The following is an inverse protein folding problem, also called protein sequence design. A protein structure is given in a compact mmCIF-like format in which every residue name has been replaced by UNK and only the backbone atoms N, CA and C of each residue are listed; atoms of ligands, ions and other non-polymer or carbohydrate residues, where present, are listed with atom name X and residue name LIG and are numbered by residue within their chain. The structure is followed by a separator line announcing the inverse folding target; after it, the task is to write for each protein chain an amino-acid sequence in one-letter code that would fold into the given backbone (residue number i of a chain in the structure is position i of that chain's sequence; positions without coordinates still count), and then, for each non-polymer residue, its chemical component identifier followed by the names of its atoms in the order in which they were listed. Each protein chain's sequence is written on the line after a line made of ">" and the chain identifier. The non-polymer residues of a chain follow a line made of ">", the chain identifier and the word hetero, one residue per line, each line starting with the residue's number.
data_IF_614929204770
#
_entry.id   IF_614929204770
#
_cell.length_a   1.000
_cell.length_b   1.000
_cell.length_c   1.000
_cell.angle_alpha   90.00
_cell.angle_beta   90.00
_cell.angle_gamma   90.00
#
_symmetry.space_group_name_H-M   'P 1'
#
loop_
_entity.id
_entity.type
_entity.pdbx_description
1 polymer ?
#
# COMPACT_ATOMS: atom_id res chain seq x y z
N UNK A 1 -10.31 51.70 -16.07
CA UNK A 1 -11.24 49.77 -16.25
C UNK A 1 -11.02 49.07 -17.52
N UNK A 2 -11.28 49.70 -18.58
CA UNK A 2 -11.06 48.52 -19.89
C UNK A 2 -9.80 47.69 -19.82
N UNK A 3 -8.38 48.93 -19.13
CA UNK A 3 -7.11 48.49 -19.15
C UNK A 3 -6.80 47.51 -17.84
N UNK A 4 -7.58 46.80 -16.98
CA UNK A 4 -7.47 46.47 -16.11
C UNK A 4 -8.37 45.25 -15.79
N UNK A 5 -9.52 45.23 -16.54
CA UNK A 5 -10.17 44.36 -17.47
C UNK A 5 -9.29 43.35 -18.27
N UNK A 6 -8.68 43.57 -18.81
CA UNK A 6 -7.68 43.49 -20.32
C UNK A 6 -6.61 42.78 -19.45
N UNK A 7 -6.10 43.21 -18.43
CA UNK A 7 -5.01 42.73 -17.41
C UNK A 7 -5.48 41.55 -16.83
N UNK A 8 -6.69 41.68 -16.26
CA UNK A 8 -7.35 40.43 -15.38
C UNK A 8 -7.42 39.24 -16.75
N UNK A 9 -8.09 39.60 -17.55
CA UNK A 9 -8.34 38.65 -18.53
C UNK A 9 -6.75 37.60 -19.35
N UNK A 10 -5.62 38.40 -19.26
CA UNK A 10 -4.35 38.05 -19.47
C UNK A 10 -4.11 37.41 -18.52
N UNK A 11 -4.14 37.77 -16.91
CA UNK A 11 -3.15 36.80 -15.63
C UNK A 11 -4.17 35.63 -16.13
N UNK A 12 -5.62 35.74 -16.16
CA UNK A 12 -6.41 34.26 -16.16
C UNK A 12 -6.07 33.33 -17.08
N UNK A 13 -6.00 34.04 -18.42
CA UNK A 13 -5.30 32.99 -19.43
C UNK A 13 -4.04 32.38 -19.49
N UNK A 14 -3.27 32.97 -18.92
CA UNK A 14 -1.96 33.10 -18.19
C UNK A 14 -1.46 31.51 -17.64
N UNK A 15 -2.77 31.27 -16.77
CA UNK A 15 -2.98 30.04 -15.93
C UNK A 15 -3.00 29.01 -16.91
N UNK A 16 -2.16 27.68 -16.04
CA UNK A 16 -2.72 26.98 -16.38
C UNK A 16 -3.85 26.12 -16.14
N UNK A 17 -4.94 24.83 -16.70
CA UNK A 17 -5.69 24.22 -16.11
C UNK A 17 -6.30 23.36 -14.76
N UNK A 18 -4.84 23.29 -14.20
CA UNK A 18 -4.51 23.29 -12.93
C UNK A 18 -5.17 24.34 -11.95
N UNK A 19 -4.70 25.14 -12.32
CA UNK A 19 -4.39 26.35 -11.43
C UNK A 19 -5.93 27.06 -11.96
N UNK A 20 -6.64 27.12 -12.50
CA UNK A 20 -8.11 27.29 -13.15
C UNK A 20 -9.20 26.30 -11.87
N UNK A 21 -8.55 25.25 -12.36
CA UNK A 21 -9.53 24.09 -11.53
C UNK A 21 -9.18 24.68 -10.27
N UNK A 22 -8.36 24.86 -9.49
CA UNK A 22 -8.44 25.23 -8.29
C UNK A 22 -9.10 26.38 -7.80
N UNK A 23 -8.93 27.43 -8.51
CA UNK A 23 -9.36 28.79 -8.49
C UNK A 23 -11.30 28.62 -8.39
N UNK A 24 -11.74 27.69 -9.50
CA UNK A 24 -12.80 26.99 -8.78
C UNK A 24 -13.54 26.45 -8.03
N UNK A 25 -12.44 25.43 -7.29
CA UNK A 25 -12.33 24.92 -6.01
C UNK A 25 -12.24 26.08 -4.76
N UNK A 26 -11.48 27.06 -4.74
CA UNK A 26 -11.83 28.37 -3.87
C UNK A 26 -12.67 28.85 -3.85
N UNK A 27 -13.32 29.19 -4.90
CA UNK A 27 -14.79 30.19 -4.83
C UNK A 27 -15.78 29.27 -4.31
N UNK A 28 -15.69 27.86 -4.96
CA UNK A 28 -16.89 26.79 -3.53
C UNK A 28 -16.61 26.86 -2.36
N UNK A 29 -15.41 27.27 -2.08
CA UNK A 29 -14.68 26.99 -0.61
C UNK A 29 -15.25 28.25 0.13
N UNK A 30 -15.25 29.52 -0.17
CA UNK A 30 -15.45 30.84 0.19
C UNK A 30 -16.94 30.73 -0.28
N UNK A 31 -17.74 30.53 -0.74
CA UNK A 31 -19.24 30.69 -0.89
C UNK A 31 -19.56 31.56 -1.87
N UNK A 32 -18.35 31.96 -3.16
CA UNK A 32 -18.54 32.97 -4.29
C UNK A 32 -20.03 32.21 -5.12
N UNK A 33 -20.55 33.05 -5.74
CA UNK A 33 -21.68 33.07 -6.71
C UNK A 33 -20.70 32.87 -7.86
N UNK A 34 -21.06 31.06 -8.60
CA UNK A 34 -20.20 30.73 -9.37
C UNK A 34 -21.39 30.98 -10.69
N UNK A 35 -20.99 31.75 -11.44
CA UNK A 35 -21.24 32.61 -12.96
C UNK A 35 -21.22 31.02 -13.81
N UNK A 36 -22.13 29.95 -14.28
CA UNK A 36 -21.77 29.18 -15.24
C UNK A 36 -21.72 29.91 -16.48
N UNK A 37 -20.62 29.28 -17.27
CA UNK A 37 -20.29 29.46 -18.58
C UNK A 37 -19.31 28.20 -19.01
N UNK A 38 -19.45 28.08 -20.13
CA UNK A 38 -18.79 27.00 -20.77
C UNK A 38 -17.27 26.91 -20.65
N UNK A 39 -16.73 28.37 -20.93
CA UNK A 39 -15.74 28.43 -21.48
C UNK A 39 -14.82 28.77 -19.70
N UNK A 40 -14.14 27.95 -19.19
CA UNK A 40 -13.33 28.30 -17.67
C UNK A 40 -12.34 29.54 -17.28
N UNK A 41 -12.08 30.41 -18.33
CA UNK A 41 -11.29 31.89 -18.54
C UNK A 41 -12.65 32.37 -17.88
N UNK A 42 -13.49 32.53 -18.67
CA UNK A 42 -14.53 33.45 -18.52
C UNK A 42 -15.38 33.27 -17.06
N UNK A 43 -15.94 32.11 -16.83
CA UNK A 43 -16.56 31.31 -15.57
C UNK A 43 -15.50 32.11 -14.34
N UNK A 44 -14.46 32.13 -14.37
CA UNK A 44 -13.34 32.62 -13.40
C UNK A 44 -13.28 34.32 -13.65
N UNK A 45 -13.21 34.86 -14.46
CA UNK A 45 -13.30 36.16 -14.77
C UNK A 45 -15.05 36.67 -14.06
N UNK A 46 -15.86 35.94 -14.53
CA UNK A 46 -16.76 36.62 -14.54
C UNK A 46 -17.40 36.47 -12.66
N UNK A 47 -16.92 35.32 -12.40
CA UNK A 47 -17.10 34.84 -11.07
C UNK A 47 -16.30 36.04 -10.16
N UNK A 48 -14.94 36.16 -10.76
CA UNK A 48 -13.94 36.80 -9.39
C UNK A 48 -15.02 38.63 -9.31
N UNK A 49 -15.29 38.40 -10.49
CA UNK A 49 -15.98 40.23 -10.95
C UNK A 49 -17.20 40.23 -10.04
N UNK A 50 -17.95 39.45 -10.22
CA UNK A 50 -19.23 39.83 -9.70
C UNK A 50 -19.11 39.61 -7.99
N UNK A 51 -18.51 38.77 -7.39
CA UNK A 51 -18.60 38.75 -6.01
C UNK A 51 -17.34 39.95 -5.47
N UNK A 52 -16.77 40.53 -5.94
CA UNK A 52 -16.09 41.66 -6.06
C UNK A 52 -16.48 43.27 -6.90
N UNK A 53 -17.98 43.13 -6.74
CA UNK A 53 -18.92 44.47 -7.11
C UNK A 53 -17.75 44.89 -8.43
N UNK A 54 -17.44 44.23 -9.26
CA UNK A 54 -16.95 44.66 -10.57
C UNK A 54 -15.50 45.80 -10.56
N UNK A 55 -15.20 45.77 -9.17
CA UNK A 55 -13.74 46.32 -8.93
C UNK A 55 -12.64 45.53 -9.16
N UNK A 56 -12.06 45.90 -10.36
CA UNK A 56 -11.21 45.32 -10.95
C UNK A 56 -9.69 45.14 -10.58
N UNK A 57 -9.49 46.17 -9.99
CA UNK A 57 -8.07 46.43 -9.15
C UNK A 57 -7.88 45.15 -7.66
N UNK A 58 -9.57 45.13 -6.69
CA UNK A 58 -9.69 44.41 -6.05
C UNK A 58 -9.55 42.80 -6.46
N UNK A 59 -10.43 42.55 -8.15
CA UNK A 59 -10.17 41.38 -8.09
C UNK A 59 -9.01 40.68 -8.52
N UNK A 60 -7.94 41.26 -9.29
CA UNK A 60 -6.72 40.58 -9.26
C UNK A 60 -5.93 40.77 -8.21
N UNK A 61 -5.79 41.66 -6.93
CA UNK A 61 -5.47 41.51 -5.75
C UNK A 61 -5.84 39.91 -5.37
N UNK A 62 -7.10 39.39 -5.19
CA UNK A 62 -7.93 38.41 -4.63
C UNK A 62 -7.21 37.32 -5.70
N UNK A 63 -7.15 37.29 -7.39
CA UNK A 63 -6.37 36.35 -8.07
C UNK A 63 -5.19 36.17 -7.40
N UNK A 64 -4.47 36.84 -7.48
CA UNK A 64 -2.85 36.59 -7.08
C UNK A 64 -2.96 36.12 -5.33
N UNK A 65 -3.82 36.29 -4.78
CA UNK A 65 -3.87 35.69 -3.07
C UNK A 65 -4.03 34.18 -3.56
N UNK A 66 -4.89 34.07 -4.36
CA UNK A 66 -5.44 32.70 -4.54
C UNK A 66 -4.25 31.67 -4.90
N UNK A 67 -3.67 32.37 -6.33
CA UNK A 67 -2.38 31.78 -6.57
C UNK A 67 -1.15 31.80 -5.81
N UNK A 68 -0.87 32.61 -5.23
CA UNK A 68 0.26 32.53 -4.01
C UNK A 68 0.33 31.81 -3.23
N UNK A 69 -0.92 31.14 -2.96
CA UNK A 69 -1.33 30.16 -1.69
C UNK A 69 -0.91 28.76 -2.30
N UNK A 70 -1.21 28.59 -3.74
CA UNK A 70 -0.90 27.09 -3.73
C UNK A 70 0.80 26.80 -3.32
N UNK A 71 1.24 25.28 -3.74
CA UNK A 71 2.38 25.03 -3.81
C UNK A 71 2.86 24.81 -4.93
N UNK A 72 4.06 25.27 -5.20
CA UNK A 72 4.68 25.00 -6.48
C UNK A 72 5.09 24.18 -7.24
N UNK A 73 5.03 23.98 -8.57
CA UNK A 73 5.42 22.95 -9.75
C UNK A 73 6.27 21.75 -8.86
N UNK A 74 7.85 21.70 -8.46
CA UNK A 74 8.51 20.99 -8.17
C UNK A 74 7.73 20.13 -6.75
N UNK A 75 7.11 20.44 -5.58
CA UNK A 75 6.11 19.73 -5.36
C UNK A 75 4.92 19.01 -5.73
N UNK A 76 4.08 19.64 -6.63
CA UNK A 76 3.10 18.85 -7.51
C UNK A 76 3.95 17.52 -8.39
N UNK A 77 5.36 17.77 -9.16
CA UNK A 77 5.76 17.01 -9.94
C UNK A 77 5.49 15.60 -8.93
N UNK A 78 6.63 15.90 -8.01
CA UNK A 78 7.33 15.04 -6.76
C UNK A 78 6.12 14.05 -6.14
N UNK A 79 4.68 14.61 -6.22
CA UNK A 79 3.39 13.84 -5.97
C UNK A 79 3.29 13.30 -6.84
N UNK A 80 3.08 13.94 -8.55
CA UNK A 80 3.14 12.78 -9.20
C UNK A 80 4.11 11.71 -9.35
N UNK A 81 5.52 12.00 -9.80
CA UNK A 81 6.16 11.14 -10.20
C UNK A 81 6.27 9.75 -9.39
N UNK A 82 6.08 9.92 -8.07
CA UNK A 82 6.04 8.48 -7.13
C UNK A 82 4.64 8.27 -6.91
N UNK A 83 4.05 7.32 -7.26
CA UNK A 83 2.61 6.37 -7.08
C UNK A 83 3.08 6.30 -5.68
N UNK A 84 4.13 5.65 -5.00
CA UNK A 84 3.74 5.25 -3.68
C UNK A 84 3.73 6.42 -2.79
N UNK A 85 4.65 7.03 -2.90
CA UNK A 85 4.51 9.00 -2.59
C UNK A 85 3.57 9.09 -2.44
N UNK A 86 2.62 9.54 -3.33
CA UNK A 86 1.32 10.53 -3.50
C UNK A 86 0.07 9.58 -2.96
N UNK A 87 0.09 8.19 -2.71
CA UNK A 87 -0.72 7.07 -1.72
C UNK A 87 -0.40 7.08 -0.49
N UNK A 88 1.20 7.40 -0.38
CA UNK A 88 1.76 7.52 1.50
C UNK A 88 0.75 8.98 1.89
N UNK A 89 1.28 9.79 1.06
CA UNK A 89 0.27 11.24 1.71
C UNK A 89 -0.78 11.04 1.76
N UNK A 90 -1.89 10.79 0.67
CA UNK A 90 -3.13 10.69 0.98
C UNK A 90 -3.71 9.89 1.95
N UNK A 91 -2.99 8.60 2.78
CA UNK A 91 -3.10 7.98 3.50
C UNK A 91 -2.74 8.64 4.85
N UNK A 92 -1.75 9.14 4.64
CA UNK A 92 -1.13 10.08 6.14
C UNK A 92 -2.14 10.89 6.13
N UNK A 93 -2.13 11.92 5.00
CA UNK A 93 -3.28 12.51 5.99
C UNK A 93 -4.88 12.55 5.59
N UNK A 94 -5.55 11.42 5.52
CA UNK A 94 -6.53 10.53 5.31
C UNK A 94 -6.73 10.38 7.48
N UNK A 95 -5.58 9.60 7.95
CA UNK A 95 -5.80 9.00 8.97
C UNK A 95 -5.27 10.21 10.20
N UNK A 96 -4.33 11.07 9.55
CA UNK A 96 -3.87 12.18 11.12
C UNK A 96 -4.77 13.24 11.44
N UNK A 97 -4.24 13.70 12.29
CA UNK A 97 -4.88 15.02 12.68
C UNK A 97 -3.77 16.14 12.35
N UNK A 98 -3.48 16.53 10.70
CA UNK A 98 -2.65 17.46 10.60
C UNK A 98 -2.92 19.01 10.41
N UNK A 99 -4.19 19.00 10.53
CA UNK A 99 -4.33 20.94 10.03
C UNK A 99 -5.38 20.85 11.47
N UNK A 100 -5.00 22.86 11.45
CA UNK A 100 -6.05 23.47 12.66
C UNK A 100 -7.30 23.64 11.57
N UNK A 101 -8.23 23.91 12.83
CA UNK A 101 -9.60 23.69 12.81
C UNK A 101 -9.70 25.19 11.22
N UNK A 102 -9.12 26.17 11.90
CA UNK A 102 -8.86 27.63 11.14
C UNK A 102 -7.74 27.41 9.89
N UNK A 103 -7.41 26.38 9.38
CA UNK A 103 -6.73 26.34 8.50
C UNK A 103 -5.42 26.88 7.98
N UNK A 104 -5.12 27.81 9.24
CA UNK A 104 -4.13 28.29 9.36
C UNK A 104 -2.75 27.95 10.12
N UNK A 105 -2.50 26.67 10.66
CA UNK A 105 -1.40 26.12 10.86
C UNK A 105 -1.57 24.30 10.30
N UNK A 106 -0.13 23.92 10.17
CA UNK A 106 -0.38 22.75 9.85
C UNK A 106 0.64 22.24 11.30
N UNK A 107 0.04 21.01 11.43
CA UNK A 107 0.89 20.20 12.71
C UNK A 107 2.06 19.13 12.63
N UNK A 108 2.91 18.67 12.94
CA UNK A 108 4.12 17.74 12.84
C UNK A 108 4.31 16.76 13.57
N UNK A 109 2.57 16.52 13.69
CA UNK A 109 2.35 15.29 14.78
C UNK A 109 3.03 14.95 16.22
N UNK A 110 3.34 16.53 16.86
CA UNK A 110 3.30 16.64 18.31
C UNK A 110 1.68 16.52 19.36
N UNK A 111 2.30 15.46 19.25
CA UNK A 111 1.22 15.25 20.68
C UNK A 111 0.16 16.04 21.61
N UNK A 112 -0.39 16.66 20.91
CA UNK A 112 -1.22 17.67 21.88
C UNK A 112 -3.04 17.23 21.64
N UNK A 113 -4.08 17.69 22.25
CA UNK A 113 -5.70 17.49 22.22
C UNK A 113 -5.90 18.38 21.64
N UNK A 114 -6.21 18.25 20.13
CA UNK A 114 -6.61 19.62 19.49
C UNK A 114 -7.70 19.79 19.83
N UNK A 115 -8.69 21.13 20.12
CA UNK A 115 -10.03 20.66 20.09
C UNK A 115 -11.48 20.43 18.49
N UNK A 116 -9.92 21.20 17.65
CA UNK A 116 -11.05 21.35 16.14
C UNK A 116 -10.14 21.15 15.20
N UNK A 117 -10.71 20.45 14.20
CA UNK A 117 -9.43 19.91 13.01
C UNK A 117 -10.12 19.81 11.93
N UNK A 118 -9.44 20.39 10.79
CA UNK A 118 -9.76 19.63 10.03
C UNK A 118 -9.97 18.38 9.37
N UNK A 119 -10.77 17.89 8.94
CA UNK A 119 -11.12 16.20 8.44
C UNK A 119 -11.03 16.05 7.10
N UNK A 120 -9.84 15.90 6.47
CA UNK A 120 -9.91 15.40 5.12
C UNK A 120 -11.11 14.60 4.49
N UNK A 121 -11.68 13.97 5.11
CA UNK A 121 -12.08 12.88 5.41
C UNK A 121 -14.39 14.26 4.60
N UNK A 122 -13.73 15.45 5.08
CA UNK A 122 -14.80 16.38 4.73
C UNK A 122 -14.78 16.67 3.69
N UNK A 123 -13.07 16.44 3.12
CA UNK A 123 -12.94 17.38 1.53
C UNK A 123 -13.11 15.71 0.56
N UNK A 124 -12.99 14.24 0.99
CA UNK A 124 -12.56 13.85 -0.12
C UNK A 124 -13.01 12.67 0.94
N UNK A 125 -13.10 11.67 -0.49
CA UNK A 125 -14.27 10.54 -0.19
C UNK A 125 -12.57 8.92 -0.92
N UNK A 126 -12.28 8.51 0.41
CA UNK A 126 -11.44 7.55 0.02
C UNK A 126 -12.28 6.27 -0.36
N UNK A 127 -13.21 6.04 -0.35
CA UNK A 127 -14.15 5.26 -1.54
C UNK A 127 -14.43 5.40 -2.56
N UNK A 128 -13.89 6.68 -3.00
CA UNK A 128 -14.15 7.04 -4.75
C UNK A 128 -12.55 6.82 -5.24
N UNK A 129 -11.82 7.11 -4.33
CA UNK A 129 -10.32 6.90 -5.13
C UNK A 129 -10.03 5.84 -5.55
N UNK A 130 -10.00 5.78 -6.68
CA UNK A 130 -10.00 4.00 -7.59
C UNK A 130 -8.88 4.20 -8.10
N UNK A 131 -8.26 4.98 -8.48
CA UNK A 131 -6.37 5.14 -9.37
C UNK A 131 -5.95 6.28 -8.88
N UNK A 132 -4.63 6.24 -9.01
CA UNK A 132 -3.47 7.20 -8.53
C UNK A 132 -3.70 8.30 -9.17
N UNK A 133 -4.14 8.48 -10.32
CA UNK A 133 -4.77 10.21 -11.01
C UNK A 133 -5.58 10.65 -10.09
N UNK A 134 -6.66 9.85 -9.79
CA UNK A 134 -7.49 10.96 -8.75
C UNK A 134 -7.43 11.43 -7.12
N UNK A 135 -6.33 10.18 -6.87
CA UNK A 135 -5.38 10.36 -5.45
C UNK A 135 -4.49 11.58 -5.60
N UNK A 136 -3.94 11.82 -6.63
CA UNK A 136 -3.00 13.25 -6.69
C UNK A 136 -3.98 14.23 -7.59
N UNK A 137 -4.81 14.28 -7.94
CA UNK A 137 -5.52 15.52 -7.71
C UNK A 137 -6.17 15.98 -6.49
N UNK A 138 -6.95 14.98 -6.22
CA UNK A 138 -7.47 15.38 -5.01
C UNK A 138 -6.31 15.66 -3.86
N UNK A 139 -5.48 15.23 -3.85
CA UNK A 139 -4.71 15.31 -2.57
C UNK A 139 -3.91 17.08 -2.94
N UNK A 140 -3.36 17.10 -4.31
CA UNK A 140 -3.06 18.54 -4.80
C UNK A 140 -4.21 19.41 -4.03
N UNK A 141 -5.23 19.44 -5.11
CA UNK A 141 -6.56 19.73 -4.75
C UNK A 141 -6.84 20.42 -2.99
N UNK A 142 -6.93 19.57 -2.14
CA UNK A 142 -6.84 19.60 -0.84
C UNK A 142 -5.28 20.71 0.09
N UNK A 143 -4.10 20.56 -0.45
CA UNK A 143 -3.26 21.07 -0.02
C UNK A 143 -3.15 22.31 -0.90
N UNK A 144 -3.81 22.65 -1.97
CA UNK A 144 -3.91 24.15 -2.22
C UNK A 144 -4.71 25.02 -1.64
N UNK A 145 -6.10 24.37 -1.44
CA UNK A 145 -7.21 24.88 -0.87
C UNK A 145 -7.39 25.14 0.97
N UNK A 146 -6.42 24.41 1.30
CA UNK A 146 -6.31 24.21 2.90
C UNK A 146 -5.70 26.23 3.39
N UNK A 147 -5.80 27.40 3.76
CA UNK A 147 -5.50 28.76 4.17
C UNK A 147 -4.07 28.52 4.77
N UNK A 148 -3.06 27.47 5.17
CA UNK A 148 -2.00 27.97 5.62
C UNK A 148 -1.15 28.72 4.55
N UNK A 149 0.04 29.20 4.76
CA UNK A 149 0.85 30.19 4.03
C UNK A 149 1.53 28.77 3.47
N UNK A 150 1.90 29.43 1.66
CA UNK A 150 2.88 28.22 1.44
C UNK A 150 3.85 28.13 1.48
N UNK A 151 4.36 28.53 2.56
CA UNK A 151 5.80 28.09 3.24
C UNK A 151 5.40 27.08 4.36
N UNK A 152 4.17 27.03 4.89
CA UNK A 152 3.90 26.36 5.64
C UNK A 152 3.52 24.82 4.70
N UNK A 153 2.44 24.82 3.49
CA UNK A 153 2.59 24.06 2.96
C UNK A 153 4.02 23.06 2.68
N UNK A 154 5.12 24.28 2.00
CA UNK A 154 6.12 23.20 1.69
C UNK A 154 6.55 22.48 2.20
N UNK A 155 6.96 23.05 4.04
CA UNK A 155 7.97 22.44 4.95
C UNK A 155 6.70 21.28 5.28
N UNK A 156 5.49 21.02 5.13
CA UNK A 156 4.93 19.93 5.25
C UNK A 156 5.18 18.85 4.45
N UNK A 157 5.12 19.52 3.04
CA UNK A 157 5.36 18.24 2.15
C UNK A 157 6.96 17.80 2.11
N UNK A 158 7.77 18.45 2.68
CA UNK A 158 9.40 18.44 2.66
C UNK A 158 9.79 17.59 4.31
N UNK A 159 8.54 17.46 5.17
CA UNK A 159 8.73 16.72 5.94
C UNK A 159 8.22 15.52 5.49
N UNK A 160 6.77 15.37 5.06
CA UNK A 160 6.06 13.95 4.57
C UNK A 160 7.14 13.18 3.29
N UNK A 161 8.22 13.91 2.81
CA UNK A 161 9.46 13.26 1.94
C UNK A 161 10.01 12.72 2.87
N UNK A 162 10.87 13.72 3.49
CA UNK A 162 11.60 13.04 4.54
C UNK A 162 11.21 11.98 5.13
N UNK A 163 10.14 11.97 5.72
CA UNK A 163 9.70 10.32 6.59
C UNK A 163 9.34 9.50 5.66
N UNK A 164 8.83 9.83 4.27
CA UNK A 164 8.98 8.49 3.46
C UNK A 164 10.20 8.02 3.15
N UNK A 165 10.91 8.66 2.74
CA UNK A 165 12.34 8.56 2.06
C UNK A 165 13.39 7.45 3.42
N UNK A 166 12.99 8.22 4.81
CA UNK A 166 13.60 7.58 5.82
C UNK A 166 13.05 6.23 5.40
N UNK A 167 11.65 5.98 5.94
CA UNK A 167 10.88 4.91 5.74
C UNK A 167 11.07 3.91 4.77
N UNK A 168 11.39 4.53 3.74
CA UNK A 168 11.76 3.44 2.93
C UNK A 168 13.10 2.95 2.57
N UNK A 169 14.00 3.83 3.05
CA UNK A 169 15.34 3.64 3.17
C UNK A 169 15.37 2.17 3.39
N UNK A 170 14.83 2.24 5.50
CA UNK A 170 14.83 0.94 6.31
C UNK A 170 13.99 -0.21 6.02
N UNK A 171 13.08 0.28 5.05
CA UNK A 171 11.93 -0.77 5.50
C UNK A 171 11.51 -1.32 3.70
N UNK A 172 12.66 -2.07 2.86
CA UNK A 172 12.53 -2.32 1.35
C UNK A 172 11.51 -3.60 1.28
N UNK A 173 10.99 -3.02 0.28
CA UNK A 173 9.11 -4.20 -0.70
C UNK A 173 10.10 -4.08 -1.84
N UNK A 174 11.30 -4.41 -2.06
CA UNK A 174 11.84 -5.28 -3.46
C UNK A 174 11.39 -6.75 -3.59
N UNK A 175 10.56 -7.27 -2.85
CA UNK A 175 9.90 -8.83 -2.63
C UNK A 175 8.88 -9.02 -2.79
N UNK A 176 8.39 -7.53 -3.35
CA UNK A 176 6.63 -7.60 -3.92
C UNK A 176 6.62 -7.80 -5.48
N UNK A 177 8.24 -7.59 -5.98
CA UNK A 177 8.06 -7.56 -7.63
C UNK A 177 8.40 -9.01 -8.23
N UNK A 178 7.98 -9.92 -7.31
CA UNK A 178 7.85 -11.12 -7.81
C UNK A 178 7.13 -11.59 -9.10
N UNK A 179 6.92 -12.07 -9.68
CA UNK A 179 6.19 -12.50 -10.83
C UNK A 179 5.37 -13.56 -9.95
N UNK A 180 4.34 -13.52 -8.98
CA UNK A 180 3.80 -14.69 -8.06
C UNK A 180 2.19 -14.30 -8.70
N UNK A 181 1.29 -14.91 -9.03
CA UNK A 181 0.15 -14.42 -9.16
C UNK A 181 -1.00 -14.60 -8.20
N UNK A 182 -0.42 -15.21 -6.53
CA UNK A 182 -1.25 -15.39 -5.63
C UNK A 182 -0.49 -14.26 -4.53
N UNK A 183 0.75 -13.76 -4.80
CA UNK A 183 1.34 -12.54 -4.30
C UNK A 183 0.12 -10.92 -4.07
N UNK A 184 -0.33 -10.72 -5.18
CA UNK A 184 -1.43 -9.67 -5.17
C UNK A 184 -2.60 -9.76 -3.74
N UNK A 185 -3.32 -10.85 -4.42
CA UNK A 185 -4.13 -11.31 -3.28
C UNK A 185 -4.36 -11.47 -1.75
N UNK A 186 -2.73 -12.04 -1.55
CA UNK A 186 -2.42 -12.65 -0.48
C UNK A 186 -1.58 -11.40 0.34
N UNK A 187 -1.33 -10.15 -0.07
CA UNK A 187 -0.87 -9.08 0.20
C UNK A 187 -2.17 -8.29 0.83
N UNK A 188 -2.78 -8.39 0.49
CA UNK A 188 -3.91 -7.32 0.53
C UNK A 188 -5.05 -8.24 1.38
N UNK A 189 -5.42 -9.29 1.42
CA UNK A 189 -6.08 -10.18 2.68
C UNK A 189 -4.94 -10.42 3.91
N UNK A 190 -3.59 -10.09 3.81
CA UNK A 190 -3.16 -9.75 5.02
C UNK A 190 -2.97 -8.77 5.61
N UNK A 191 -3.19 -7.47 4.78
CA UNK A 191 -2.95 -6.07 5.29
C UNK A 191 -4.74 -6.00 5.69
N UNK A 192 -5.73 -6.35 5.07
CA UNK A 192 -7.45 -6.41 5.63
C UNK A 192 -7.40 -7.27 6.96
N UNK A 193 -6.31 -8.12 7.14
CA UNK A 193 -6.62 -8.94 8.56
C UNK A 193 -6.08 -8.21 9.49
N UNK A 194 -4.63 -7.06 9.47
CA UNK A 194 -3.91 -7.64 10.70
C UNK A 194 -4.44 -5.76 11.10
N UNK A 195 -4.43 -6.68 12.68
CA UNK A 195 -5.10 -5.76 13.57
C UNK A 195 -4.03 -4.55 13.98
N UNK A 196 -3.14 -4.16 13.42
CA UNK A 196 -2.64 -2.86 13.51
C UNK A 196 -2.70 -1.89 12.21
N UNK A 197 -2.61 -2.76 11.03
CA UNK A 197 -3.43 -2.03 10.61
C UNK A 197 -4.76 -1.28 10.66
N UNK A 198 -5.56 -2.08 10.59
CA UNK A 198 -7.06 -1.84 11.58
C UNK A 198 -7.20 -0.60 12.39
N UNK A 199 -5.96 -0.62 13.53
CA UNK A 199 -5.95 -0.13 14.64
C UNK A 199 -5.63 1.52 13.93
N UNK A 200 -4.50 1.88 13.47
CA UNK A 200 -3.45 2.70 12.51
C UNK A 200 -4.52 3.64 11.55
N UNK A 201 -4.97 2.73 10.77
CA UNK A 201 -5.09 3.06 9.43
C UNK A 201 -6.40 2.85 9.34
N UNK A 202 -7.84 3.80 9.66
CA UNK A 202 -8.95 3.38 9.28
C UNK A 202 -9.67 3.66 7.94
N UNK A 203 -8.77 4.68 7.33
CA UNK A 203 -9.16 5.07 5.99
C UNK A 203 -8.36 5.00 4.51
N UNK A 204 -8.84 3.74 3.84
CA UNK A 204 -8.10 3.28 2.83
C UNK A 204 -8.31 3.64 1.62
N UNK A 205 -7.91 4.59 0.64
CA UNK A 205 -8.36 4.37 -0.84
C UNK A 205 -9.03 3.05 -1.01
N UNK A 206 -9.93 3.10 -2.39
CA UNK A 206 -10.56 1.66 -2.93
C UNK A 206 -9.60 0.92 -3.48
N UNK A 207 -8.52 1.82 -4.17
CA UNK A 207 -7.62 1.69 -4.23
C UNK A 207 -6.41 0.27 -4.14
N UNK A 208 -6.52 0.64 -2.60
CA UNK A 208 -6.06 -0.67 -1.95
C UNK A 208 -6.45 -2.15 -2.58
N UNK A 209 -7.83 -2.45 -2.96
CA UNK A 209 -8.52 -3.20 -2.94
C UNK A 209 -7.91 -3.96 -4.71
N UNK A 210 -7.34 -3.51 -5.53
CA UNK A 210 -6.74 -3.33 -6.77
C UNK A 210 -5.47 -4.11 -6.60
N UNK A 211 -5.49 -5.75 -7.33
CA UNK A 211 -4.56 -6.25 -7.39
C UNK A 211 -3.05 -5.66 -8.32
N UNK A 212 -3.78 -4.98 -9.01
CA UNK A 212 -2.43 -4.69 -9.93
C UNK A 212 -2.46 -3.19 -9.50
N UNK A 213 -2.37 -2.75 -8.57
CA UNK A 213 -1.49 -1.34 -7.78
C UNK A 213 -1.40 -1.55 -6.34
N UNK A 214 -0.95 -3.56 -5.83
CA UNK A 214 -0.96 -3.57 -4.73
C UNK A 214 0.81 -3.17 -4.48
N UNK A 215 1.42 -3.37 -5.74
CA UNK A 215 2.95 -3.12 -5.93
C UNK A 215 3.41 -1.58 -4.83
N UNK A 216 2.51 -0.50 -5.17
CA UNK A 216 2.54 0.83 -4.47
C UNK A 216 1.58 1.01 -3.48
N UNK A 217 0.45 0.44 -3.49
CA UNK A 217 -0.45 0.43 -2.29
C UNK A 217 -0.27 -0.18 -0.76
N UNK A 218 1.04 -1.27 -1.41
CA UNK A 218 0.77 -1.98 0.11
C UNK A 218 2.22 -1.44 1.06
N UNK A 219 3.76 -0.65 0.51
CA UNK A 219 3.82 -0.20 0.45
C UNK A 219 3.71 1.46 1.63
N UNK A 220 2.80 2.12 0.35
CA UNK A 220 2.33 3.47 0.74
C UNK A 220 1.89 2.98 1.87
N UNK A 221 0.70 2.34 2.18
CA UNK A 221 0.27 1.86 3.68
C UNK A 221 1.43 1.19 4.72
N UNK A 222 2.08 0.38 4.83
CA UNK A 222 3.09 0.62 5.49
C UNK A 222 3.78 1.48 6.05
N UNK A 223 4.17 2.68 4.91
CA UNK A 223 4.93 3.75 5.50
C UNK A 223 4.33 4.84 6.48
N UNK A 224 2.61 4.86 5.92
CA UNK A 224 2.19 6.02 6.55
C UNK A 224 1.77 5.41 8.03
N UNK A 225 1.94 4.59 8.58
CA UNK A 225 1.72 4.16 9.68
C UNK A 225 2.07 4.76 10.81
N UNK A 226 1.80 5.20 11.78
CA UNK A 226 2.51 5.97 12.54
C UNK A 226 3.19 4.86 13.70
N UNK A 227 3.65 3.88 13.84
CA UNK A 227 4.43 2.94 14.76
C UNK A 227 5.94 3.57 14.95
N UNK A 228 6.36 2.94 15.40
CA UNK A 228 8.04 3.22 16.22
C UNK A 228 8.57 2.29 14.63
N UNK A 229 9.74 2.53 14.71
CA UNK A 229 10.73 1.59 13.64
C UNK A 229 10.64 0.34 14.40
N UNK A 230 11.27 0.24 15.35
CA UNK A 230 10.95 -1.50 16.10
C UNK A 230 9.71 -1.88 15.03
N UNK A 231 8.50 -1.52 15.56
CA UNK A 231 7.40 -2.51 15.05
C UNK A 231 7.37 -2.47 13.62
N UNK A 232 7.49 -1.54 12.58
CA UNK A 232 7.88 -1.53 11.28
C UNK A 232 8.74 -2.17 10.90
N UNK A 233 9.83 -2.95 11.47
CA UNK A 233 10.63 -4.01 11.32
C UNK A 233 10.04 -5.46 11.99
N UNK A 234 9.32 -5.44 13.02
CA UNK A 234 8.96 -6.96 13.43
C UNK A 234 7.60 -7.01 11.85
N UNK A 235 7.08 -6.05 12.09
CA UNK A 235 6.17 -6.01 10.88
C UNK A 235 6.26 -6.71 9.51
N UNK A 236 7.20 -6.55 9.17
CA UNK A 236 7.85 -6.46 7.93
C UNK A 236 8.15 -7.64 8.09
N UNK A 237 9.43 -8.33 8.75
CA UNK A 237 9.52 -9.44 8.81
C UNK A 237 8.61 -10.63 9.21
N UNK A 238 7.47 -10.30 10.20
CA UNK A 238 6.10 -11.33 10.43
C UNK A 238 5.51 -11.87 8.86
N UNK A 239 5.65 -9.61 7.91
CA UNK A 239 4.95 -10.45 7.11
C UNK A 239 5.85 -10.89 5.82
N UNK A 240 7.23 -11.10 5.39
CA UNK A 240 7.88 -12.13 5.05
C UNK A 240 7.97 -13.51 5.05
N UNK A 241 8.07 -13.28 6.75
CA UNK A 241 7.92 -14.98 6.94
C UNK A 241 6.65 -15.76 6.67
N UNK A 242 5.52 -14.73 6.64
CA UNK A 242 4.17 -15.31 6.55
C UNK A 242 4.01 -15.83 5.08
N UNK A 243 4.57 -15.09 4.01
CA UNK A 243 4.73 -15.19 2.59
C UNK A 243 5.59 -16.36 2.55
N UNK A 244 6.44 -16.42 3.23
CA UNK A 244 7.19 -17.48 2.95
C UNK A 244 6.75 -19.21 3.33
N UNK A 245 5.78 -19.05 4.54
CA UNK A 245 5.33 -20.38 4.70
C UNK A 245 4.27 -20.45 3.83
N UNK A 246 3.43 -19.49 3.17
CA UNK A 246 2.25 -19.72 2.25
C UNK A 246 3.03 -20.31 1.00
N UNK A 247 4.03 -19.88 0.35
CA UNK A 247 4.63 -20.16 -0.72
C UNK A 247 5.16 -21.60 -0.62
N UNK A 248 6.06 -21.72 0.66
CA UNK A 248 5.81 -23.56 1.19
C UNK A 248 5.04 -24.42 0.59
N UNK A 249 3.92 -23.85 1.59
CA UNK A 249 2.69 -24.88 2.12
C UNK A 249 1.95 -25.22 0.33
N UNK A 250 2.16 -23.89 -0.44
CA UNK A 250 1.70 -24.20 -2.11
C UNK A 250 2.51 -25.21 -2.80
N UNK A 251 3.53 -24.65 -2.40
CA UNK A 251 4.51 -26.05 -3.19
C UNK A 251 4.40 -27.46 -2.78
N UNK A 252 4.29 -27.56 -1.38
CA UNK A 252 4.28 -28.67 -1.12
C UNK A 252 2.66 -29.70 -1.48
N UNK A 253 1.44 -28.92 -1.45
CA UNK A 253 0.11 -28.93 -2.02
C UNK A 253 0.88 -29.21 -3.58
N UNK A 254 1.24 -28.73 -4.36
CA UNK A 254 1.35 -28.96 -5.61
C UNK A 254 2.44 -30.01 -6.42
N UNK A 255 3.04 -30.43 -5.18
CA UNK A 255 4.12 -31.81 -5.23
C UNK A 255 3.55 -32.75 -4.17
N UNK A 256 2.38 -32.68 -4.42
CA UNK A 256 1.73 -33.58 -3.66
C UNK A 256 2.35 -34.17 -3.07
N UNK A 257 3.18 -33.36 -2.16
CA UNK A 257 4.14 -33.61 -0.49
C UNK A 257 3.23 -33.99 0.71
N UNK A 258 3.53 -34.99 1.42
CA UNK A 258 2.97 -34.84 2.67
C UNK A 258 3.79 -34.22 4.10
N UNK A 259 3.92 -33.80 4.40
CA UNK A 259 4.28 -33.38 6.13
C UNK A 259 4.89 -35.01 6.41
N UNK A 260 5.72 -35.46 7.53
CA UNK A 260 6.15 -36.53 8.24
C UNK A 260 6.66 -35.59 9.52
N UNK A 261 5.95 -35.66 10.43
CA UNK A 261 6.50 -34.63 11.67
C UNK A 261 7.09 -36.07 12.83
N UNK A 262 7.92 -36.77 12.81
CA UNK A 262 8.32 -37.30 13.70
C UNK A 262 9.31 -37.24 14.51
N UNK A 263 8.56 -37.80 15.86
CA UNK A 263 9.72 -37.70 17.35
C UNK A 263 10.58 -39.08 16.98
N UNK A 264 11.96 -38.83 16.83
CA UNK A 264 12.49 -40.07 17.45
C UNK A 264 13.43 -39.51 18.51
N UNK A 265 14.15 -40.60 19.05
CA UNK A 265 15.34 -40.30 19.86
C UNK A 265 17.12 -39.65 19.40
N UNK A 266 17.60 -39.49 20.41
CA UNK A 266 18.74 -38.75 19.88
C UNK A 266 19.68 -39.44 19.10
N UNK A 267 19.70 -41.07 19.56
CA UNK A 267 20.14 -41.98 18.43
C UNK A 267 19.96 -42.06 17.02
N UNK A 268 18.45 -42.57 16.87
CA UNK A 268 18.26 -42.10 15.63
C UNK A 268 18.26 -40.81 14.44
N UNK A 269 18.08 -39.53 15.41
CA UNK A 269 18.50 -38.82 14.76
C UNK A 269 19.98 -38.52 14.22
N UNK A 270 20.57 -38.97 14.77
CA UNK A 270 22.25 -39.01 14.97
C UNK A 270 22.55 -39.70 13.65
N UNK A 271 22.01 -41.42 13.85
CA UNK A 271 21.98 -42.03 12.45
C UNK A 271 21.25 -41.61 11.06
N UNK A 272 20.50 -41.25 11.00
CA UNK A 272 20.12 -40.64 9.87
C UNK A 272 20.67 -39.21 9.22
N UNK A 273 21.11 -38.21 10.82
CA UNK A 273 22.03 -37.23 9.81
C UNK A 273 23.12 -37.83 9.10
N UNK A 274 24.01 -38.83 9.71
CA UNK A 274 25.21 -39.59 8.83
C UNK A 274 24.58 -40.07 8.40
N UNK A 275 23.52 -41.12 7.87
CA UNK A 275 23.04 -41.46 6.33
C UNK A 275 22.73 -40.48 4.99
N UNK A 276 22.37 -39.14 5.68
CA UNK A 276 21.66 -38.39 5.21
C UNK A 276 23.19 -37.37 4.45
N UNK A 277 24.33 -37.27 5.44
CA UNK A 277 25.92 -36.63 4.63
C UNK A 277 26.31 -38.03 4.00
N UNK A 278 26.53 -39.33 4.15
CA UNK A 278 27.02 -40.50 3.57
C UNK A 278 26.28 -40.59 1.66
N UNK A 279 24.93 -40.83 1.75
CA UNK A 279 24.37 -40.76 0.92
C UNK A 279 24.17 -39.18 -0.01
N UNK A 280 24.40 -38.16 0.63
CA UNK A 280 24.36 -36.83 -0.11
C UNK A 280 23.05 -36.43 -0.21
N UNK A 281 21.61 -36.87 0.35
CA UNK A 281 20.66 -36.89 0.63
C UNK A 281 19.76 -36.20 1.96
N UNK A 282 19.12 -35.42 1.95
CA UNK A 282 18.10 -35.19 2.90
C UNK A 282 17.97 -35.97 3.38
N UNK A 283 17.80 -35.82 4.81
CA UNK A 283 16.98 -36.99 6.10
C UNK A 283 15.63 -37.49 5.43
N UNK A 284 14.58 -36.90 4.54
CA UNK A 284 13.64 -37.05 4.30
C UNK A 284 13.51 -38.04 3.35
N UNK A 285 14.60 -38.01 2.20
CA UNK A 285 14.25 -38.97 1.21
C UNK A 285 15.44 -40.01 1.92
N UNK A 286 15.94 -40.49 2.87
CA UNK A 286 16.77 -41.21 3.69
C UNK A 286 15.57 -42.41 4.36
N UNK A 287 14.28 -42.07 5.09
CA UNK A 287 13.31 -42.11 5.67
C UNK A 287 12.61 -43.08 4.09
N UNK A 288 12.07 -42.03 3.08
CA UNK A 288 11.71 -42.57 2.24
C UNK A 288 12.24 -43.56 1.09
N UNK A 289 13.65 -43.48 1.26
CA UNK A 289 14.29 -44.91 0.39
C UNK A 289 14.18 -46.09 1.64
N UNK A 290 14.13 -45.93 2.90
CA UNK A 290 14.43 -47.14 3.98
C UNK A 290 12.84 -47.39 3.77
N UNK A 291 11.95 -47.23 3.70
CA UNK A 291 10.38 -47.47 3.64
C UNK A 291 10.09 -48.20 2.85
N UNK A 292 10.48 -47.76 1.51
CA UNK A 292 10.61 -48.52 0.10
C UNK A 292 11.55 -49.82 0.30
N UNK A 293 12.56 -49.68 0.74
CA UNK A 293 13.53 -50.93 1.08
C UNK A 293 12.73 -51.98 1.75
N UNK A 294 12.23 -52.22 2.54
CA UNK A 294 11.78 -52.74 4.02
C UNK A 294 10.43 -52.81 3.53
N UNK A 295 9.52 -52.24 2.60
CA UNK A 295 7.98 -52.77 2.03
C UNK A 295 8.40 -53.72 0.91
N UNK A 296 9.38 -53.94 0.16
CA UNK A 296 9.31 -54.59 -1.15
C UNK A 296 9.98 -56.19 -0.63
N UNK A 297 10.52 -55.84 0.52
CA UNK A 297 11.72 -56.69 1.42
C UNK A 297 10.31 -57.61 2.02
N UNK A 298 9.55 -56.88 2.86
CA UNK A 298 8.67 -57.64 3.52
C UNK A 298 7.73 -58.61 2.30
N UNK A 299 7.30 -57.87 0.93
CA UNK A 299 6.86 -58.38 -0.09
C UNK A 299 7.36 -59.89 -0.69
N UNK A 300 8.73 -59.38 -0.55
CA UNK A 300 9.72 -61.15 -0.99
C UNK A 300 9.35 -61.86 0.37
N UNK A 301 9.57 -61.77 1.62
CA UNK A 301 9.32 -63.11 2.11
C UNK A 301 8.23 -63.51 2.84
N UNK A 302 6.94 -62.69 2.11
CA UNK A 302 5.51 -62.89 1.76
C UNK A 302 5.59 -64.34 1.23
N UNK A 303 5.72 -63.51 -0.23
CA UNK A 303 6.07 -64.53 -1.44
C UNK A 303 6.75 -65.85 -1.62
N UNK A 304 7.53 -65.45 -0.43
CA UNK A 304 8.60 -66.69 -0.30
C UNK A 304 8.03 -67.60 0.85
N UNK A 305 7.83 -67.61 2.27
CA UNK A 305 6.76 -68.65 3.01
C UNK A 305 5.32 -68.95 1.84
N UNK A 306 4.54 -68.23 1.07
CA UNK A 306 3.30 -68.87 0.54
C UNK A 306 3.70 -69.64 -0.39
N UNK A 307 5.43 -69.79 -1.13
CA UNK A 307 5.36 -70.93 -2.03
C UNK A 307 6.01 -72.15 -1.26
N UNK A 308 6.06 -71.89 -0.01
CA UNK A 308 6.36 -72.93 1.24
C UNK A 308 5.52 -73.46 1.44
N UNK A 309 4.65 -72.70 1.66
CA UNK A 309 3.28 -73.48 2.55
C UNK A 309 2.55 -74.58 1.45
N UNK A 310 2.59 -73.73 -0.03
CA UNK A 310 2.20 -74.79 -1.10
C UNK A 310 2.67 -75.62 -1.61
N UNK A 311 4.34 -75.42 -1.53
CA UNK A 311 4.70 -77.17 -1.31
C UNK A 311 4.73 -78.07 -0.42
N UNK A 312 4.58 -77.61 0.78
CA UNK A 312 4.44 -78.24 1.67
C UNK A 312 2.72 -78.98 1.31
N UNK A 313 1.67 -78.36 1.04
CA UNK A 313 0.52 -79.03 1.02
C UNK A 313 0.52 -79.89 -0.42
N UNK A 314 1.40 -79.53 -1.59
CA UNK A 314 1.35 -80.76 -2.51
C UNK A 314 1.93 -82.07 -1.93
N UNK A 315 3.07 -81.51 -1.26
CA UNK A 315 3.52 -83.00 -1.15
C UNK A 315 2.89 -83.72 0.20
N UNK A 316 1.90 -82.72 0.98
CA UNK A 316 1.22 -84.08 2.09
C UNK A 316 0.29 -84.84 0.42
N UNK A 317 -0.74 -83.97 -0.75
CA UNK A 317 -1.28 -84.02 -1.31
C UNK A 317 -0.88 -85.37 -2.38
N UNK A 318 0.54 -85.45 -1.97
CA UNK A 318 1.47 -86.49 -2.73
C UNK A 318 1.71 -87.75 -2.29
N UNK A 319 1.33 -88.01 -1.30
CA UNK A 319 1.67 -88.69 0.28
C UNK A 319 0.16 -89.23 0.55
N UNK A 320 -0.74 -89.24 0.39
CA UNK A 320 -2.42 -89.66 0.24
C UNK A 320 -2.39 -90.05 -1.01
#
# INVERSE_FOLDING_TARGET
>A
MKNDENNLKNEISNLNEQQKQHMINMFKKYNYHIVITDNINERILNTILYNNENNTEYAIIKLKEFINIMIDRPYRESIIQDRTFSIFCYVHIANNKVFSSDERLIFFNDRHPIRNIINFRGFSSPSKMSNTDKINHDLIDFINIIECSKTQKHRYLDYLQTKYNQSKKDHSFSWLSENNKDLPQWSIDYFEKNKVIEKELRHLPILFNNKEAFRFTIPAIFHAMEISDAEKKLFLITMKKAWGQKKYRTKIKNEKKITLNLVVDEEIDKRLKRLSKEFDVPVNKIVSMMTIYLADKYTEIKALEEKKKNNKRKQLQNLM
#
